data_IF_872222053451
#
_entry.id   IF_872222053451
#
_cell.length_a   1.000
_cell.length_b   1.000
_cell.length_c   1.000
_cell.angle_alpha   90.00
_cell.angle_beta   90.00
_cell.angle_gamma   90.00
#
_symmetry.space_group_name_H-M   'P 1'
#
loop_
_entity.id
_entity.type
_entity.pdbx_description
1 polymer ?
#
# COMPACT_ATOMS: atom_id res chain seq x y z
N UNK A 1 13.28 14.15 8.22
CA UNK A 1 12.22 13.45 8.06
C UNK A 1 11.37 13.80 9.77
N UNK A 2 10.43 13.57 9.54
CA UNK A 2 8.70 13.62 10.47
C UNK A 2 8.77 12.10 10.64
N UNK A 3 8.28 11.42 11.81
CA UNK A 3 8.85 10.20 12.57
C UNK A 3 7.30 9.28 12.17
N UNK A 4 6.67 10.24 11.10
CA UNK A 4 5.85 9.03 10.72
C UNK A 4 6.31 8.91 9.39
N UNK A 5 7.17 9.72 8.47
CA UNK A 5 7.63 8.96 7.25
C UNK A 5 8.87 8.04 7.81
N UNK A 6 9.34 7.39 8.72
CA UNK A 6 10.36 6.75 9.26
C UNK A 6 9.70 5.25 9.34
N UNK A 7 8.13 5.90 10.40
CA UNK A 7 7.53 4.36 10.32
C UNK A 7 6.67 3.87 9.20
N UNK A 8 7.20 4.52 7.88
CA UNK A 8 6.36 3.82 7.18
C UNK A 8 6.54 1.96 6.88
N UNK A 9 5.67 1.48 6.91
CA UNK A 9 5.55 0.06 6.57
C UNK A 9 6.13 -0.25 5.20
N UNK A 10 7.36 -1.16 4.98
CA UNK A 10 7.87 -1.89 3.99
C UNK A 10 7.37 -2.96 2.94
N UNK A 11 6.71 -3.79 3.75
CA UNK A 11 6.29 -5.37 3.41
C UNK A 11 4.73 -5.34 4.06
N UNK A 12 3.92 -6.07 3.33
CA UNK A 12 2.32 -5.81 3.34
C UNK A 12 2.35 -6.38 4.82
N UNK A 13 2.95 -7.17 5.34
CA UNK A 13 3.33 -7.76 7.01
C UNK A 13 3.57 -6.55 7.70
N UNK A 14 4.41 -5.82 7.41
CA UNK A 14 4.19 -4.12 8.75
C UNK A 14 2.86 -3.38 8.51
N UNK A 15 1.92 -3.94 7.93
CA UNK A 15 0.96 -3.13 7.85
C UNK A 15 -0.04 -3.62 9.09
N UNK A 16 -0.32 -2.62 9.93
CA UNK A 16 -1.29 -2.96 10.87
C UNK A 16 -2.44 -2.66 11.14
N UNK A 17 -3.31 -3.35 10.77
CA UNK A 17 -5.23 -2.88 11.28
C UNK A 17 -5.77 -3.37 9.93
N UNK A 18 -4.84 -3.58 8.44
CA UNK A 18 -5.54 -3.61 7.40
C UNK A 18 -5.91 -5.63 6.99
N UNK A 19 -5.72 -6.32 7.84
CA UNK A 19 -6.04 -7.94 7.77
C UNK A 19 -7.06 -8.23 7.18
N UNK A 20 -7.81 -7.60 6.96
CA UNK A 20 -9.18 -7.89 6.16
C UNK A 20 -8.54 -7.78 4.31
N UNK A 21 -7.80 -6.56 3.85
CA UNK A 21 -7.37 -6.53 2.89
C UNK A 21 -5.98 -7.76 2.22
N UNK A 22 -5.06 -7.51 3.84
CA UNK A 22 -3.63 -7.99 2.99
C UNK A 22 -3.39 -9.31 3.79
N UNK A 23 -4.62 -9.66 4.87
CA UNK A 23 -4.75 -11.57 5.25
C UNK A 23 -4.51 -12.26 4.32
N UNK A 24 -4.02 -13.57 4.85
CA UNK A 24 -3.70 -14.63 3.63
C UNK A 24 -4.64 -14.60 2.81
N UNK A 25 -4.23 -15.05 1.51
CA UNK A 25 -5.67 -15.36 0.23
C UNK A 25 -6.75 -14.59 -0.23
N UNK A 26 -6.21 -12.87 1.02
CA UNK A 26 -7.05 -11.89 -0.27
C UNK A 26 -6.28 -11.53 -1.68
N UNK A 27 -7.07 -10.72 -1.92
CA UNK A 27 -6.68 -10.37 -3.78
C UNK A 27 -5.64 -8.95 -2.97
N UNK A 28 -5.49 -8.54 -2.49
CA UNK A 28 -4.43 -7.28 -2.48
C UNK A 28 -3.00 -8.22 -1.70
N UNK A 29 -3.19 -8.92 -1.11
CA UNK A 29 -2.00 -10.12 -0.97
C UNK A 29 -1.75 -10.87 -2.01
N UNK A 30 -2.09 -11.78 -2.58
CA UNK A 30 -2.09 -12.05 -3.95
C UNK A 30 -1.15 -11.27 -4.95
N UNK A 31 -1.68 -10.16 -5.04
CA UNK A 31 -1.23 -9.40 -5.38
C UNK A 31 0.57 -8.79 -5.25
N UNK A 32 0.46 -8.44 -3.85
CA UNK A 32 2.15 -8.49 -3.66
C UNK A 32 3.01 -9.67 -3.92
N UNK A 33 2.04 -10.90 -4.09
CA UNK A 33 2.97 -12.30 -3.50
C UNK A 33 3.12 -12.87 -5.20
N UNK A 34 2.62 -12.32 -5.91
CA UNK A 34 2.37 -12.64 -8.08
C UNK A 34 3.79 -11.54 -8.47
N UNK A 35 3.46 -10.37 -7.72
CA UNK A 35 4.08 -9.16 -8.49
C UNK A 35 3.99 -8.68 -9.10
N UNK A 36 2.45 -8.81 -9.85
CA UNK A 36 1.70 -8.19 -10.19
C UNK A 36 0.87 -7.32 -9.97
N UNK A 37 1.23 -5.43 -10.16
CA UNK A 37 -0.14 -4.75 -10.14
C UNK A 37 -0.84 -4.99 -10.58
N UNK A 38 -1.93 -4.58 -10.20
CA UNK A 38 -3.60 -4.00 -10.96
C UNK A 38 -4.37 -3.27 -10.57
N UNK A 39 -4.66 -2.75 -11.49
CA UNK A 39 -5.42 -1.82 -11.52
C UNK A 39 -6.78 -1.50 -10.06
N UNK A 40 -6.53 -0.52 -9.11
CA UNK A 40 -7.13 -0.40 -8.17
C UNK A 40 -7.76 1.29 -7.66
N UNK A 41 -8.81 1.29 -6.97
CA UNK A 41 -8.69 2.02 -6.18
C UNK A 41 -9.02 2.06 -4.49
N UNK A 42 -7.86 2.74 -4.05
CA UNK A 42 -7.94 2.65 -2.35
C UNK A 42 -8.97 4.08 -1.59
N UNK A 43 -10.10 3.27 -1.05
CA UNK A 43 -10.97 4.01 -0.83
C UNK A 43 -10.94 4.07 0.91
N UNK A 44 -10.96 5.36 1.78
CA UNK A 44 -11.47 5.16 2.69
C UNK A 44 -11.10 6.69 3.65
N UNK A 45 -11.06 6.39 5.40
CA UNK A 45 -11.37 7.84 5.42
C UNK A 45 -9.53 8.54 6.03
N UNK A 46 -9.16 9.75 5.90
CA UNK A 46 -7.93 10.18 6.18
C UNK A 46 -6.96 9.82 7.62
N UNK A 47 -5.64 9.37 6.98
CA UNK A 47 -4.90 8.39 8.00
C UNK A 47 -5.32 6.92 7.76
N UNK A 48 -6.07 6.30 7.37
CA UNK A 48 -5.91 4.53 6.95
C UNK A 48 -4.39 4.31 6.36
N UNK A 49 -3.97 4.90 5.95
CA UNK A 49 -2.57 3.99 5.29
C UNK A 49 -2.71 4.23 3.33
N UNK A 50 -4.02 4.71 3.21
CA UNK A 50 -4.21 4.58 1.67
C UNK A 50 -3.14 5.01 0.67
N UNK A 51 -2.26 6.02 1.03
CA UNK A 51 -1.11 6.54 0.10
C UNK A 51 0.25 5.94 0.96
N UNK A 52 0.77 5.37 2.01
CA UNK A 52 1.41 4.18 2.63
C UNK A 52 0.93 3.37 1.49
N UNK A 53 0.08 2.48 1.37
CA UNK A 53 -0.10 1.28 0.57
C UNK A 53 0.36 1.37 -1.01
N UNK A 54 -0.03 2.66 -1.74
CA UNK A 54 0.44 2.48 -3.08
C UNK A 54 1.88 2.76 -3.14
N UNK A 55 2.24 3.33 -2.14
CA UNK A 55 4.17 3.80 -2.55
C UNK A 55 4.71 2.20 -2.32
N UNK A 56 4.03 2.00 -1.10
CA UNK A 56 4.75 0.48 -0.68
C UNK A 56 4.46 -0.39 -2.12
N UNK A 57 3.13 -0.55 -2.70
CA UNK A 57 3.57 -1.61 -4.00
C UNK A 57 4.37 -0.78 -5.15
N UNK A 58 4.26 0.51 -5.31
CA UNK A 58 5.04 0.76 -6.35
C UNK A 58 6.79 0.43 -5.73
N UNK A 59 6.95 0.62 -4.83
CA UNK A 59 8.47 -0.23 -4.45
C UNK A 59 8.84 -1.34 -4.62
N UNK A 60 7.37 -2.29 -4.20
CA UNK A 60 7.54 -3.94 -4.06
C UNK A 60 7.32 -4.53 -6.06
N UNK A 61 6.68 -3.67 -6.69
CA UNK A 61 6.47 -3.84 -8.02
C UNK A 61 7.64 -3.17 -8.31
N UNK A 62 8.49 -2.60 -8.50
CA UNK A 62 9.61 -1.84 -8.95
C UNK A 62 8.89 -0.72 -10.04
N UNK A 63 7.80 0.08 -9.42
CA UNK A 63 7.40 0.51 -10.49
C UNK A 63 7.60 2.12 -10.47
N UNK A 64 7.20 3.43 -11.26
CA UNK A 64 7.11 4.82 -10.78
C UNK A 64 6.03 4.72 -10.16
N UNK A 65 6.19 5.91 -9.30
CA UNK A 65 5.39 6.48 -8.12
C UNK A 65 4.85 7.44 -8.67
N UNK A 66 3.94 7.89 -8.72
CA UNK A 66 3.55 9.46 -9.77
C UNK A 66 2.27 9.90 -8.82
N UNK A 67 2.38 10.59 -7.82
CA UNK A 67 1.53 11.49 -7.02
C UNK A 67 0.58 11.71 -7.55
N UNK A 68 -0.67 12.44 -8.26
CA UNK A 68 -1.46 13.28 -8.70
C UNK A 68 -2.90 13.57 -7.80
N UNK A 69 -2.59 14.59 -7.18
CA UNK A 69 -3.48 15.48 -6.61
C UNK A 69 -4.58 16.33 -7.32
N UNK A 70 -5.74 15.61 -7.01
CA UNK A 70 -7.22 16.53 -8.00
C UNK A 70 -7.64 17.88 -6.77
N UNK A 71 -6.37 18.74 -6.64
CA UNK A 71 -6.72 20.15 -5.52
C UNK A 71 -7.29 21.04 -6.81
#
# INVERSE_FOLDING_TARGET
MPLAEQLRPQTPDDVIGQQHLLGPGKPLRLAFASGQPHSMILWGPPGVGKTTLARMMATQFQCEFIALSAV
#
